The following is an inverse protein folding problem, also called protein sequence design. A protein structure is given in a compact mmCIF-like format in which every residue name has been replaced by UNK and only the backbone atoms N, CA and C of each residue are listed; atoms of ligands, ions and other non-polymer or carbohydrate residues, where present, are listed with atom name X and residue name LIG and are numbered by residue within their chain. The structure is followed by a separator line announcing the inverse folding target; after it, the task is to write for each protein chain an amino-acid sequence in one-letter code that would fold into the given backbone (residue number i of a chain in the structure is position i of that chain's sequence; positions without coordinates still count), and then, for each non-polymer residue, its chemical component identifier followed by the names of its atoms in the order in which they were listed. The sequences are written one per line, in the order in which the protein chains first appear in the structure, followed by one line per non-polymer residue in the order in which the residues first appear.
data_IF_919578512543
#
_entry.id   IF_919578512543
#
_cell.length_a   1.000
_cell.length_b   1.000
_cell.length_c   1.000
_cell.angle_alpha   90.00
_cell.angle_beta   90.00
_cell.angle_gamma   90.00
#
_symmetry.space_group_name_H-M   'P 1'
#
loop_
_entity.id
_entity.type
_entity.pdbx_description
1 polymer ?
#
# COMPACT_ATOMS: atom_id res chain seq x y z
N UNK A 1 -20.79 15.90 -78.28
CA UNK A 1 -19.55 16.85 -77.53
C UNK A 1 -20.58 17.34 -76.44
N UNK A 2 -19.68 16.88 -75.20
CA UNK A 2 -20.33 16.87 -74.24
C UNK A 2 -19.72 18.58 -73.49
N UNK A 3 -20.34 19.48 -73.35
CA UNK A 3 -19.46 20.62 -72.25
C UNK A 3 -19.79 20.74 -70.71
N UNK A 4 -19.10 21.40 -69.88
CA UNK A 4 -18.93 21.07 -68.90
C UNK A 4 -19.93 21.43 -67.80
N UNK A 5 -20.19 20.90 -66.77
CA UNK A 5 -20.53 21.66 -65.20
C UNK A 5 -19.58 21.35 -64.22
N UNK A 6 -19.28 22.49 -63.56
CA UNK A 6 -18.42 22.89 -62.89
C UNK A 6 -19.19 23.30 -61.85
N UNK A 7 -19.25 22.09 -60.75
CA UNK A 7 -19.93 22.54 -59.03
C UNK A 7 -19.07 22.46 -58.27
N UNK A 8 -18.78 23.69 -57.77
CA UNK A 8 -17.81 24.02 -56.60
C UNK A 8 -18.49 23.63 -56.00
N UNK A 9 -18.13 22.15 -55.14
CA UNK A 9 -18.46 21.82 -53.72
C UNK A 9 -17.52 22.78 -52.72
N UNK A 10 -17.79 23.51 -51.93
CA UNK A 10 -16.89 23.34 -50.90
C UNK A 10 -16.80 22.52 -49.66
N UNK A 11 -15.41 22.62 -49.24
CA UNK A 11 -15.07 21.22 -48.77
C UNK A 11 -15.27 22.10 -47.56
N UNK A 12 -16.23 21.31 -46.64
CA UNK A 12 -15.75 21.58 -44.93
C UNK A 12 -15.14 21.18 -44.33
N UNK A 13 -13.11 21.27 -44.54
CA UNK A 13 -12.66 20.72 -43.70
C UNK A 13 -13.37 21.05 -42.13
N UNK A 14 -13.45 19.74 -40.88
CA UNK A 14 -13.83 20.40 -39.49
C UNK A 14 -12.32 20.75 -39.22
N UNK A 15 -11.87 21.78 -38.90
CA UNK A 15 -10.76 22.15 -38.15
C UNK A 15 -11.14 21.43 -36.72
N UNK A 16 -10.71 20.18 -36.34
CA UNK A 16 -10.23 19.64 -35.55
C UNK A 16 -9.41 20.14 -34.58
N UNK A 17 -9.78 21.36 -33.51
CA UNK A 17 -8.93 21.81 -32.76
C UNK A 17 -8.49 21.20 -31.76
N UNK A 18 -7.78 20.19 -31.64
CA UNK A 18 -6.28 19.29 -30.39
C UNK A 18 -6.01 20.49 -30.09
N UNK A 19 -7.26 20.80 -28.59
CA UNK A 19 -7.02 21.23 -27.38
C UNK A 19 -5.61 20.30 -27.08
N UNK A 20 -4.52 21.12 -27.32
CA UNK A 20 -3.28 21.03 -26.29
C UNK A 20 -3.63 21.13 -24.89
N UNK A 21 -4.31 20.29 -24.04
CA UNK A 21 -4.15 20.90 -22.60
C UNK A 21 -2.67 20.95 -22.24
N UNK A 22 -1.67 21.95 -22.53
CA UNK A 22 -1.14 22.29 -22.04
C UNK A 22 -0.64 22.29 -20.47
N UNK A 23 -0.73 20.99 -19.94
CA UNK A 23 -0.35 20.94 -18.64
C UNK A 23 0.70 21.60 -18.04
N UNK A 24 0.31 23.14 -17.69
CA UNK A 24 1.10 24.01 -17.11
C UNK A 24 0.84 23.32 -15.69
N UNK A 25 2.11 23.31 -14.64
CA UNK A 25 2.26 22.67 -13.21
C UNK A 25 1.44 23.85 -12.11
N UNK A 26 0.07 23.22 -12.33
CA UNK A 26 -0.29 23.61 -10.88
C UNK A 26 -0.20 22.36 -10.76
N UNK A 27 0.76 21.97 -9.38
CA UNK A 27 0.71 20.73 -8.12
C UNK A 27 -0.65 21.15 -8.10
N UNK A 28 -1.72 20.41 -8.22
CA UNK A 28 -2.61 20.54 -7.53
C UNK A 28 -2.82 20.07 -6.12
N UNK A 29 -3.11 20.73 -5.29
CA UNK A 29 -3.07 21.12 -3.79
C UNK A 29 -3.58 19.30 -3.23
N UNK A 30 -2.78 18.54 -3.14
CA UNK A 30 -3.83 17.09 -2.61
C UNK A 30 -4.63 16.95 -1.84
N UNK A 31 -5.56 16.58 -2.12
CA UNK A 31 -6.93 16.35 -1.19
C UNK A 31 -7.14 16.37 0.10
N UNK A 32 -6.82 17.30 1.27
CA UNK A 32 -6.32 17.21 2.52
C UNK A 32 -7.42 17.33 3.75
N UNK A 33 -7.76 16.92 4.47
CA UNK A 33 -8.62 17.57 5.59
C UNK A 33 -8.52 18.27 5.96
N UNK A 34 -9.31 19.84 6.18
CA UNK A 34 -8.98 20.84 7.14
C UNK A 34 -8.55 20.61 8.72
N UNK A 35 -7.46 21.27 8.91
CA UNK A 35 -7.58 21.42 9.92
C UNK A 35 -6.02 21.73 10.11
N UNK A 36 -5.58 21.82 11.97
CA UNK A 36 -4.14 22.14 12.79
C UNK A 36 -2.87 21.75 11.45
N UNK A 37 -2.74 20.39 11.00
CA UNK A 37 -2.01 19.80 10.43
C UNK A 37 -1.76 20.54 8.97
N UNK A 38 -0.84 20.91 8.57
CA UNK A 38 -0.63 21.22 7.28
C UNK A 38 0.62 20.59 6.93
N UNK A 39 1.13 20.07 5.38
CA UNK A 39 2.09 19.38 4.87
C UNK A 39 3.16 20.00 4.69
N UNK A 40 3.54 20.57 6.08
CA UNK A 40 4.95 20.98 6.56
C UNK A 40 5.70 20.65 7.87
N UNK A 41 7.08 20.29 7.57
CA UNK A 41 7.50 19.88 8.54
C UNK A 41 7.27 20.26 9.87
N UNK A 42 7.40 21.04 10.02
CA UNK A 42 7.09 22.15 11.67
C UNK A 42 5.85 22.19 12.04
N UNK A 43 4.71 21.96 11.18
CA UNK A 43 3.18 21.64 11.44
C UNK A 43 3.20 20.36 13.03
N UNK A 44 4.25 19.25 12.29
CA UNK A 44 4.16 18.20 12.84
C UNK A 44 4.59 18.17 14.54
N UNK A 45 5.29 19.30 14.93
CA UNK A 45 5.79 19.28 16.06
C UNK A 45 4.90 19.48 17.16
N UNK A 46 3.46 19.74 16.74
CA UNK A 46 1.79 19.83 17.62
C UNK A 46 2.02 18.58 17.87
N UNK A 47 2.32 17.46 17.48
CA UNK A 47 1.93 15.85 17.35
C UNK A 47 2.09 15.82 19.05
N UNK A 48 0.92 15.32 19.52
CA UNK A 48 1.38 14.69 20.58
C UNK A 48 0.44 13.11 20.67
N UNK A 49 1.20 12.29 21.10
CA UNK A 49 1.16 10.93 21.23
C UNK A 49 -0.38 10.58 22.17
N UNK A 50 -1.82 9.82 21.96
CA UNK A 50 -2.42 10.15 22.34
C UNK A 50 -2.27 9.11 23.37
N UNK A 51 -2.86 9.02 24.84
CA UNK A 51 -2.55 8.15 26.53
C UNK A 51 -3.12 7.01 26.10
N UNK A 52 -3.84 6.71 25.02
CA UNK A 52 -4.67 5.30 25.36
C UNK A 52 -3.18 4.47 24.09
N UNK A 53 -2.59 5.03 23.79
CA UNK A 53 -1.16 4.02 22.99
C UNK A 53 -0.24 3.99 23.76
N UNK A 54 -0.35 5.24 24.32
CA UNK A 54 1.17 4.97 25.62
C UNK A 54 1.10 3.84 26.98
N UNK A 55 0.03 3.62 27.19
CA UNK A 55 -0.76 3.13 27.85
C UNK A 55 -1.13 1.12 27.36
N UNK A 56 -1.10 1.34 26.06
CA UNK A 56 -1.28 -0.21 25.80
C UNK A 56 -0.36 -0.89 25.61
N UNK A 57 0.61 -0.43 25.16
CA UNK A 57 2.28 -1.55 25.42
C UNK A 57 1.99 -2.56 24.38
N UNK A 58 1.39 -3.38 24.01
CA UNK A 58 1.51 -4.61 23.68
C UNK A 58 0.00 -4.72 22.50
N UNK A 59 0.23 -5.06 21.29
CA UNK A 59 -0.52 -5.31 20.26
C UNK A 59 -0.14 -5.98 19.70
N UNK A 60 -1.03 -6.64 18.62
CA UNK A 60 -0.96 -8.18 17.95
C UNK A 60 -0.72 -7.34 16.67
N UNK A 61 0.01 -7.61 15.15
CA UNK A 61 0.17 -7.61 14.13
C UNK A 61 -0.52 -9.04 12.98
N UNK A 62 -1.22 -8.96 12.57
CA UNK A 62 -1.10 -10.12 11.44
C UNK A 62 -0.79 -9.77 9.73
N UNK A 63 0.28 -10.32 9.40
CA UNK A 63 1.30 -9.99 8.64
C UNK A 63 0.39 -11.27 7.23
N UNK A 64 -0.32 -11.03 6.80
CA UNK A 64 -1.50 -11.83 6.01
C UNK A 64 -2.29 -11.78 4.89
N UNK A 65 -2.26 -12.24 4.00
CA UNK A 65 -2.00 -11.64 2.34
C UNK A 65 -2.22 -13.06 1.33
N UNK A 66 -2.17 -12.79 0.05
CA UNK A 66 -1.73 -14.01 -0.72
C UNK A 66 -0.51 -14.21 -0.70
N UNK A 67 0.53 -14.04 -0.20
CA UNK A 67 1.50 -14.19 -0.29
C UNK A 67 2.23 -15.76 0.27
N UNK A 68 1.26 -15.98 1.78
CA UNK A 68 1.02 -16.65 2.60
C UNK A 68 0.62 -17.93 2.17
N UNK A 69 0.13 -18.45 0.26
CA UNK A 69 -0.74 -19.26 -0.06
C UNK A 69 0.68 -20.06 -0.14
N UNK A 70 2.05 -19.49 -0.55
CA UNK A 70 3.36 -20.30 -0.61
C UNK A 70 3.48 -21.38 0.74
N UNK A 71 3.60 -20.37 1.80
CA UNK A 71 4.75 -20.91 2.92
C UNK A 71 5.60 -20.55 2.73
N UNK A 72 6.07 -19.83 2.04
CA UNK A 72 7.72 -19.51 1.52
C UNK A 72 8.52 -18.23 2.44
N UNK A 73 7.74 -17.45 3.07
CA UNK A 73 8.07 -16.17 3.68
C UNK A 73 7.78 -15.29 3.07
N UNK A 74 7.41 -14.02 3.73
CA UNK A 74 6.56 -12.98 3.72
C UNK A 74 6.92 -11.86 2.18
N UNK A 75 8.39 -12.34 1.58
CA UNK A 75 8.51 -11.60 0.53
C UNK A 75 8.46 -12.28 -0.76
N UNK A 76 7.52 -13.64 -0.34
CA UNK A 76 7.29 -14.47 -1.80
C UNK A 76 7.02 -13.91 -3.17
N UNK A 77 6.24 -12.74 -2.93
CA UNK A 77 5.54 -12.30 -4.62
C UNK A 77 7.06 -11.81 -4.67
N UNK A 78 7.78 -11.18 -4.75
CA UNK A 78 9.07 -10.66 -5.37
C UNK A 78 9.77 -12.16 -5.49
N UNK A 79 10.28 -12.67 -4.58
CA UNK A 79 11.55 -13.58 -4.60
C UNK A 79 11.25 -15.02 -5.55
N UNK A 80 9.64 -14.82 -5.92
CA UNK A 80 9.63 -16.16 -6.49
C UNK A 80 9.55 -15.75 -8.23
N UNK A 81 10.35 -14.58 -8.36
CA UNK A 81 10.56 -14.19 -9.98
C UNK A 81 12.23 -13.90 -9.55
N UNK A 82 12.87 -14.46 -8.77
CA UNK A 82 14.25 -14.46 -8.40
C UNK A 82 14.98 -15.59 -9.01
N UNK A 83 15.74 -15.85 -10.00
CA UNK A 83 16.24 -17.16 -10.61
C UNK A 83 16.76 -18.15 -9.30
N UNK A 84 17.41 -17.46 -8.49
CA UNK A 84 18.47 -17.92 -7.66
C UNK A 84 17.94 -18.05 -6.02
N UNK A 85 17.26 -17.46 -5.97
CA UNK A 85 15.77 -17.48 -4.66
C UNK A 85 15.61 -19.11 -4.42
N UNK A 86 15.24 -19.71 -3.33
CA UNK A 86 15.04 -20.68 -2.87
C UNK A 86 12.98 -20.65 -3.14
N UNK A 87 12.83 -19.31 -3.12
CA UNK A 87 10.97 -19.42 -3.40
C UNK A 87 10.98 -19.65 -5.01
N UNK A 88 11.93 -19.31 -5.68
CA UNK A 88 11.32 -19.50 -7.57
C UNK A 88 12.06 -20.82 -7.85
N UNK A 89 12.70 -21.91 -7.24
CA UNK A 89 12.90 -23.03 -7.11
C UNK A 89 11.45 -23.76 -6.67
N UNK A 90 11.11 -23.07 -5.40
CA UNK A 90 9.66 -23.96 -5.32
C UNK A 90 8.74 -23.62 -5.82
N UNK A 91 8.45 -22.42 -6.42
CA UNK A 91 7.41 -22.41 -7.48
C UNK A 91 7.62 -22.70 -8.42
N UNK A 92 8.70 -23.06 -9.12
CA UNK A 92 8.82 -23.89 -10.61
C UNK A 92 8.16 -25.48 -10.36
N UNK A 93 8.65 -25.98 -9.09
CA UNK A 93 8.49 -27.43 -8.40
C UNK A 93 6.93 -27.85 -8.15
N UNK A 94 6.42 -26.32 -8.03
CA UNK A 94 4.93 -26.61 -7.44
C UNK A 94 3.97 -25.78 -8.67
N UNK A 95 4.18 -25.02 -9.13
CA UNK A 95 3.10 -23.97 -10.06
C UNK A 95 3.54 -23.97 -11.34
N UNK A 96 4.80 -24.11 -11.43
CA UNK A 96 5.37 -23.64 -12.83
C UNK A 96 6.12 -22.57 -12.86
N UNK A 97 6.66 -22.30 -14.02
CA UNK A 97 7.72 -21.06 -14.95
C UNK A 97 6.50 -19.81 -14.21
N UNK A 98 7.00 -19.13 -13.74
CA UNK A 98 6.64 -17.29 -13.56
C UNK A 98 6.08 -16.86 -14.73
N UNK A 99 6.96 -17.05 -15.99
CA UNK A 99 5.97 -16.54 -17.26
C UNK A 99 5.03 -17.22 -17.43
N UNK A 100 4.64 -18.63 -17.35
CA UNK A 100 3.46 -18.94 -17.37
C UNK A 100 2.46 -19.20 -15.99
N UNK A 101 2.65 -19.35 -14.81
CA UNK A 101 2.37 -18.72 -13.55
C UNK A 101 3.23 -18.15 -12.75
N UNK A 102 1.88 -16.98 -12.80
CA UNK A 102 3.00 -15.66 -11.76
C UNK A 102 2.35 -15.49 -10.46
N UNK A 103 2.21 -14.81 -9.84
CA UNK A 103 1.96 -14.11 -9.04
C UNK A 103 0.29 -13.41 -8.84
N UNK A 104 0.28 -13.36 -10.14
CA UNK A 104 -1.01 -12.80 -10.19
C UNK A 104 -2.10 -14.17 -10.46
N UNK A 105 -1.37 -15.33 -10.48
CA UNK A 105 -2.48 -16.59 -10.58
C UNK A 105 -1.97 -17.14 -9.05
N UNK A 106 -1.27 -16.73 -8.09
CA UNK A 106 -1.37 -16.91 -6.64
C UNK A 106 -2.22 -16.60 -6.03
N UNK A 107 -2.73 -15.13 -6.28
CA UNK A 107 -3.82 -14.48 -5.65
C UNK A 107 -4.88 -15.13 -5.71
N UNK A 108 -5.44 -15.87 -6.56
CA UNK A 108 -6.76 -16.48 -6.35
C UNK A 108 -7.06 -17.69 -5.20
N UNK A 109 -5.66 -18.28 -5.21
CA UNK A 109 -5.51 -19.49 -4.11
C UNK A 109 -5.55 -19.07 -2.39
N UNK A 110 -5.62 -17.43 -2.67
CA UNK A 110 -5.76 -17.52 -1.26
C UNK A 110 -7.10 -17.25 -0.59
N UNK A 111 -8.36 -18.45 -0.44
CA UNK A 111 -9.31 -18.27 -0.21
C UNK A 111 -10.01 -18.16 1.16
N UNK A 112 -8.83 -17.75 2.31
CA UNK A 112 -8.97 -17.92 3.62
C UNK A 112 -10.35 -18.64 4.54
N UNK A 113 -10.70 -20.05 3.87
CA UNK A 113 -11.32 -20.39 3.76
C UNK A 113 -11.70 -21.09 5.36
N UNK A 114 -10.97 -21.06 5.97
CA UNK A 114 -10.89 -21.68 7.50
C UNK A 114 -10.87 -20.08 8.27
N UNK A 115 -10.67 -18.43 7.47
CA UNK A 115 -10.66 -17.92 8.86
C UNK A 115 -11.29 -17.61 9.00
N UNK A 116 -11.66 -17.40 10.57
CA UNK A 116 -12.19 -16.90 11.54
C UNK A 116 -11.46 -15.81 12.54
N UNK A 117 -12.02 -14.10 11.97
CA UNK A 117 -11.49 -13.19 12.75
C UNK A 117 -11.83 -13.11 14.35
N UNK A 118 -13.04 -13.44 14.59
CA UNK A 118 -13.80 -13.37 16.11
C UNK A 118 -13.06 -13.77 17.30
N UNK A 119 -12.85 -15.19 16.70
CA UNK A 119 -12.29 -16.53 17.49
C UNK A 119 -10.58 -16.20 17.71
N UNK A 120 -10.00 -15.39 16.37
CA UNK A 120 -8.61 -15.00 16.87
C UNK A 120 -8.34 -13.97 17.82
N UNK A 121 -9.57 -12.71 17.43
CA UNK A 121 -9.58 -11.62 18.43
C UNK A 121 -9.64 -12.10 18.96
N UNK A 122 -10.59 -12.72 19.75
CA UNK A 122 -11.19 -13.22 21.48
C UNK A 122 -9.96 -13.71 21.82
N UNK A 123 -8.94 -14.66 21.23
CA UNK A 123 -7.50 -15.08 21.35
C UNK A 123 -6.67 -14.03 21.80
N UNK A 124 -6.50 -13.28 21.00
CA UNK A 124 -5.50 -12.18 21.06
C UNK A 124 -6.05 -11.03 21.98
N UNK A 125 -7.20 -10.90 22.31
CA UNK A 125 -7.20 -10.14 23.54
C UNK A 125 -6.95 -11.02 25.06
N UNK A 126 -7.04 -12.25 24.95
CA UNK A 126 -6.77 -13.08 26.08
C UNK A 126 -5.54 -13.24 26.32
N UNK A 127 -4.63 -13.10 25.35
CA UNK A 127 -2.90 -12.81 25.43
C UNK A 127 -2.88 -11.64 25.88
N UNK A 128 -3.57 -10.73 26.14
CA UNK A 128 -3.76 -9.37 26.74
C UNK A 128 -3.26 -8.32 25.75
N UNK A 129 -3.44 -8.59 24.42
CA UNK A 129 -3.39 -7.45 23.38
C UNK A 129 -3.98 -6.18 24.02
N UNK A 130 -3.75 -4.87 23.58
CA UNK A 130 -4.56 -3.43 23.52
C UNK A 130 -5.12 -3.33 22.74
N UNK A 131 -4.32 -3.74 21.33
CA UNK A 131 -4.65 -2.93 19.77
C UNK A 131 -4.35 -4.50 18.82
N UNK A 132 -4.82 -3.97 17.61
CA UNK A 132 -4.70 -5.02 16.58
C UNK A 132 -4.54 -4.30 15.37
N UNK A 133 -3.25 -4.79 14.56
CA UNK A 133 -3.21 -4.17 13.47
C UNK A 133 -3.19 -4.94 12.49
N UNK A 134 -4.27 -5.04 11.23
CA UNK A 134 -3.99 -5.83 9.68
C UNK A 134 -3.74 -5.17 9.09
N UNK A 135 -2.74 -6.29 8.15
CA UNK A 135 -1.90 -5.91 7.14
C UNK A 135 -3.14 -5.02 5.79
N UNK A 136 -3.16 -3.72 5.41
CA UNK A 136 -3.78 -3.37 4.36
C UNK A 136 -3.12 -3.93 3.02
N UNK A 137 -2.34 -3.35 2.55
CA UNK A 137 -0.92 -3.89 1.54
C UNK A 137 0.45 -4.11 2.36
N UNK A 138 0.38 -5.35 1.19
CA UNK A 138 2.41 -5.62 1.54
C UNK A 138 2.84 -4.51 0.37
N UNK A 139 4.28 -5.12 -0.33
CA UNK A 139 4.58 -4.35 -0.91
C UNK A 139 4.59 -4.74 -2.42
N UNK A 140 3.46 -5.84 -2.87
CA UNK A 140 2.80 -6.69 -3.76
C UNK A 140 1.86 -6.01 -4.35
N UNK A 141 1.28 -4.98 -3.96
CA UNK A 141 -0.02 -3.87 -4.75
C UNK A 141 -1.48 -4.83 -4.74
N UNK A 142 -1.26 -5.11 -3.54
CA UNK A 142 -2.59 -6.02 -2.98
C UNK A 142 -3.62 -5.55 -2.24
N UNK A 143 -4.61 -5.39 -2.65
CA UNK A 143 -5.35 -4.47 -1.25
C UNK A 143 -6.38 -4.95 -0.81
N UNK A 144 -6.00 -5.43 0.87
CA UNK A 144 -6.97 -6.53 1.88
C UNK A 144 -8.04 -5.79 1.93
N UNK A 145 -8.31 -4.82 1.48
CA UNK A 145 -9.83 -4.02 1.78
C UNK A 145 -10.56 -4.06 0.09
N UNK A 146 -12.00 -3.58 0.59
CA UNK A 146 -12.62 -3.23 -0.38
C UNK A 146 -12.62 -1.96 -1.61
N UNK A 147 -11.13 -2.04 -1.64
CA UNK A 147 -11.24 -0.16 -2.94
C UNK A 147 -11.72 -0.83 -4.30
N UNK A 148 -12.32 0.94 -4.14
CA UNK A 148 -12.91 1.08 -5.13
C UNK A 148 -11.88 2.02 -6.64
N UNK A 149 -10.85 1.64 -6.15
CA UNK A 149 -9.86 2.61 -7.18
C UNK A 149 -8.70 1.66 -7.59
N UNK A 150 -8.72 0.44 -7.11
CA UNK A 150 -7.60 -0.55 -7.40
C UNK A 150 -8.11 -2.03 -7.40
N UNK A 151 -8.60 -2.64 -8.85
CA UNK A 151 -9.34 -3.95 -9.24
C UNK A 151 -8.12 -5.01 -8.04
N UNK A 152 -7.13 -5.13 -7.80
CA UNK A 152 -6.91 -5.88 -7.41
C UNK A 152 -7.01 -5.43 -5.67
N UNK A 153 -7.89 -6.68 -5.43
CA UNK A 153 -8.10 -6.52 -4.02
C UNK A 153 -8.88 -7.70 -3.51
N UNK A 154 -8.92 -7.60 -2.22
CA UNK A 154 -9.51 -9.51 -1.22
C UNK A 154 -11.34 -9.41 -1.90
N UNK A 155 -11.74 -8.37 -1.99
CA UNK A 155 -13.40 -8.37 -2.72
C UNK A 155 -13.32 -8.94 -3.83
N UNK A 156 -12.57 -8.64 -4.72
CA UNK A 156 -12.61 -8.88 -5.81
C UNK A 156 -12.12 -10.02 -6.47
N UNK A 157 -11.14 -10.65 -5.65
CA UNK A 157 -10.01 -11.72 -6.09
C UNK A 157 -9.95 -12.62 -4.62
N UNK A 158 -9.58 -13.74 -4.71
CA UNK A 158 -9.01 -14.60 -3.05
C UNK A 158 -9.96 -14.84 -2.43
N UNK A 159 -10.18 -14.26 -0.89
CA UNK A 159 -11.43 -14.78 -0.65
C UNK A 159 -12.40 -13.91 -0.72
N UNK A 160 -12.61 -13.11 -1.22
CA UNK A 160 -14.00 -12.49 -1.66
C UNK A 160 -14.41 -11.57 -1.00
N UNK A 161 -14.04 -10.99 -0.04
CA UNK A 161 -14.23 -10.60 1.62
C UNK A 161 -13.25 -9.26 1.75
N UNK A 162 -13.80 -8.32 2.28
CA UNK A 162 -13.33 -7.09 2.97
C UNK A 162 -12.47 -7.65 4.44
N UNK A 163 -11.32 -7.80 4.14
CA UNK A 163 -10.10 -8.35 5.52
C UNK A 163 -9.90 -7.34 6.25
N UNK A 164 -9.70 -6.23 5.59
CA UNK A 164 -9.81 -5.41 6.98
C UNK A 164 -10.71 -5.00 7.68
N UNK A 165 -12.11 -4.82 7.17
CA UNK A 165 -13.30 -4.62 7.17
C UNK A 165 -13.52 -5.35 8.59
N UNK A 166 -13.56 -6.99 7.98
CA UNK A 166 -13.62 -7.96 8.56
C UNK A 166 -12.74 -8.05 10.22
N UNK A 167 -11.57 -7.67 10.36
CA UNK A 167 -10.78 -7.49 11.00
C UNK A 167 -11.17 -6.08 12.17
N UNK A 168 -11.33 -5.31 11.10
CA UNK A 168 -11.86 -4.57 12.36
C UNK A 168 -13.22 -4.38 12.95
N UNK A 169 -14.38 -5.03 12.52
CA UNK A 169 -15.30 -5.23 13.10
C UNK A 169 -15.03 -6.31 14.27
N UNK A 170 -14.29 -7.07 14.03
CA UNK A 170 -13.90 -8.39 15.72
C UNK A 170 -12.87 -7.60 16.30
N UNK A 171 -11.92 -6.91 15.83
CA UNK A 171 -11.31 -5.84 17.15
C UNK A 171 -11.89 -4.81 18.18
N UNK A 172 -13.26 -4.15 17.49
CA UNK A 172 -13.78 -3.45 17.94
C UNK A 172 -15.07 -4.07 18.99
N UNK A 173 -15.41 -5.40 18.17
CA UNK A 173 -16.22 -6.00 19.69
C UNK A 173 -15.90 -6.46 20.65
N UNK A 174 -14.55 -6.80 20.27
CA UNK A 174 -13.72 -7.30 21.45
C UNK A 174 -12.78 -5.91 22.66
N UNK A 175 -12.99 -4.55 21.98
CA UNK A 175 -12.87 -3.36 22.81
C UNK A 175 -11.26 -3.07 22.67
N UNK A 176 -11.08 -3.84 21.64
CA UNK A 176 -9.60 -3.32 21.16
C UNK A 176 -9.64 -2.23 20.15
N UNK A 177 -8.12 -1.14 20.25
CA UNK A 177 -8.29 -0.26 19.26
C UNK A 177 -7.77 -1.10 17.92
N UNK A 178 -7.94 -0.41 16.79
CA UNK A 178 -7.92 -1.00 15.52
C UNK A 178 -6.67 -0.12 14.61
N UNK A 179 -5.52 -0.92 13.86
CA UNK A 179 -4.55 -0.43 13.50
C UNK A 179 -4.49 -1.04 11.70
N UNK A 180 -3.78 -0.57 10.88
CA UNK A 180 -3.87 -0.67 9.58
C UNK A 180 -2.48 -0.14 9.23
N UNK A 181 -1.52 -1.76 8.97
CA UNK A 181 -0.24 -1.03 8.39
C UNK A 181 -0.29 -1.75 6.72
N UNK A 182 0.16 -0.72 5.97
CA UNK A 182 0.47 -0.44 4.82
C UNK A 182 2.24 -0.56 4.15
N UNK A 183 2.41 -1.43 3.04
CA UNK A 183 3.67 -0.76 3.15
C UNK A 183 4.28 -0.64 1.41
N UNK A 184 2.91 -0.33 1.35
CA UNK A 184 2.97 0.23 -0.70
C UNK A 184 3.69 1.41 -1.03
N UNK A 185 4.81 2.09 -0.07
CA UNK A 185 5.32 3.29 -0.53
C UNK A 185 6.78 2.65 -1.08
N UNK A 186 7.22 1.19 -0.89
CA UNK A 186 7.63 0.59 -1.55
C UNK A 186 7.65 -0.05 -2.45
N UNK A 187 6.46 -0.76 -3.02
CA UNK A 187 6.56 -1.45 -3.80
C UNK A 187 6.27 -1.22 -5.09
N UNK A 188 6.52 0.01 -5.99
CA UNK A 188 6.83 0.22 -6.95
C UNK A 188 8.22 -0.07 -7.71
N UNK A 189 9.69 0.07 -7.11
CA UNK A 189 10.79 -0.74 -7.04
C UNK A 189 10.93 -2.10 -6.37
N UNK A 190 10.21 -2.32 -5.42
CA UNK A 190 10.52 -3.32 -5.21
C UNK A 190 9.73 -4.85 -6.05
N UNK A 191 8.47 -4.30 -6.51
CA UNK A 191 8.29 -5.63 -7.46
C UNK A 191 8.51 -5.79 -8.66
N UNK A 192 10.06 -4.34 -9.03
CA UNK A 192 10.18 -4.83 -10.47
C UNK A 192 11.54 -5.98 -10.58
N UNK A 193 11.08 -7.02 -9.64
CA UNK A 193 11.79 -8.12 -10.05
C UNK A 193 10.75 -9.55 -11.47
N UNK A 194 8.87 -8.64 -10.64
CA UNK A 194 8.47 -9.23 -12.25
C UNK A 194 8.66 -9.07 -12.95
N UNK A 195 9.40 -7.84 -13.14
CA UNK A 195 9.75 -7.72 -15.09
C UNK A 195 10.62 -8.53 -16.06
N UNK A 196 11.87 -9.22 -14.79
CA UNK A 196 12.57 -10.21 -15.25
C UNK A 196 12.31 -11.44 -16.02
N UNK A 197 13.44 -11.97 -16.44
CA UNK A 197 13.18 -13.44 -16.43
C UNK A 197 14.83 -14.05 -16.36
N UNK A 198 14.83 -15.34 -16.88
CA UNK A 198 15.23 -16.19 -16.65
C UNK A 198 16.93 -15.92 -17.19
N UNK A 199 17.61 -16.17 -16.66
CA UNK A 199 19.09 -16.22 -17.66
C UNK A 199 19.72 -17.35 -17.84
N UNK A 200 19.63 -18.51 -18.07
CA UNK A 200 19.77 -19.78 -17.97
C UNK A 200 18.48 -20.50 -18.38
N UNK A 201 18.54 -21.71 -18.96
CA UNK A 201 17.74 -22.91 -18.83
C UNK A 201 16.45 -22.55 -20.23
N UNK A 202 15.81 -23.45 -20.55
CA UNK A 202 14.90 -23.51 -21.44
C UNK A 202 14.07 -22.37 -21.34
N UNK A 203 13.45 -21.81 -20.81
CA UNK A 203 13.02 -20.74 -20.48
C UNK A 203 14.01 -19.11 -20.27
N UNK A 204 15.30 -19.26 -20.93
CA UNK A 204 16.14 -18.04 -20.63
C UNK A 204 15.77 -16.63 -21.69
N UNK A 205 15.66 -15.72 -20.97
CA UNK A 205 15.04 -14.38 -21.68
C UNK A 205 13.35 -13.85 -21.97
N UNK A 206 12.63 -15.47 -21.37
CA UNK A 206 10.99 -15.43 -21.72
C UNK A 206 10.69 -14.66 -20.47
N UNK A 207 10.05 -12.95 -20.93
CA UNK A 207 9.64 -12.43 -19.45
C UNK A 207 8.65 -13.36 -18.97
N UNK A 208 8.77 -13.26 -17.59
CA UNK A 208 7.42 -13.06 -16.80
C UNK A 208 6.90 -12.82 -17.14
N UNK A 209 5.59 -12.81 -16.43
CA UNK A 209 4.38 -12.08 -15.95
C UNK A 209 4.45 -10.49 -15.70
N UNK A 210 5.12 -10.01 -15.41
CA UNK A 210 5.57 -8.32 -14.73
C UNK A 210 5.31 -8.21 -15.31
N UNK A 211 6.19 -8.57 -16.74
CA UNK A 211 6.63 -7.74 -17.40
C UNK A 211 5.53 -7.61 -18.85
N UNK A 212 3.99 -8.21 -18.58
CA UNK A 212 3.27 -7.98 -19.54
C UNK A 212 1.85 -7.02 -19.39
N UNK A 213 2.02 -5.80 -20.07
CA UNK A 213 1.55 -4.31 -20.11
C UNK A 213 -0.14 -4.48 -19.53
N UNK A 214 -1.10 -6.19 -19.63
CA UNK A 214 -2.52 -6.21 -19.35
C UNK A 214 -2.28 -6.26 -17.46
N UNK A 215 -1.29 -6.53 -16.83
CA UNK A 215 -0.91 -6.68 -15.15
C UNK A 215 -0.15 -5.68 -14.75
N UNK A 216 -0.23 -4.73 -15.42
CA UNK A 216 0.36 -3.34 -14.87
C UNK A 216 -0.10 -2.77 -13.82
N UNK A 217 -1.37 -2.71 -13.46
CA UNK A 217 -1.86 -1.92 -12.45
C UNK A 217 -1.27 -2.60 -11.06
N UNK A 218 -1.25 -4.40 -11.30
CA UNK A 218 -0.77 -4.94 -10.37
C UNK A 218 0.83 -4.54 -10.04
N UNK A 219 1.70 -4.77 -11.24
CA UNK A 219 3.54 -5.19 -11.21
C UNK A 219 3.69 -3.34 -11.45
N UNK A 220 3.07 -2.17 -11.34
CA UNK A 220 3.52 -1.72 -11.83
C UNK A 220 4.18 -1.33 -13.08
N UNK A 221 4.36 -0.12 -13.87
CA UNK A 221 5.09 -0.06 -14.89
C UNK A 221 6.49 0.08 -14.30
N UNK A 222 7.38 -0.72 -15.42
CA UNK A 222 8.71 -0.15 -15.23
C UNK A 222 9.32 0.97 -14.81
N UNK A 223 10.52 0.52 -14.11
CA UNK A 223 11.17 1.82 -13.49
C UNK A 223 12.07 2.47 -14.42
N UNK A 224 12.54 4.02 -14.08
CA UNK A 224 13.50 4.23 -14.88
C UNK A 224 14.62 3.53 -14.71
N UNK A 225 15.84 3.55 -15.22
CA UNK A 225 16.89 2.87 -14.90
C UNK A 225 17.96 2.93 -13.69
N UNK A 226 17.63 4.34 -13.18
CA UNK A 226 18.15 4.45 -12.02
C UNK A 226 17.32 5.09 -10.53
N UNK A 227 16.13 4.84 -11.14
CA UNK A 227 15.21 4.40 -10.05
C UNK A 227 15.24 3.15 -9.21
N UNK A 228 16.11 3.12 -8.19
CA UNK A 228 16.06 2.07 -7.52
C UNK A 228 16.22 2.33 -6.13
N UNK A 229 15.82 3.08 -5.49
CA UNK A 229 15.69 3.05 -3.95
C UNK A 229 14.56 2.50 -3.59
N UNK A 230 14.04 2.45 -2.60
CA UNK A 230 13.05 1.76 -1.85
C UNK A 230 12.13 2.79 -1.92
N UNK A 231 12.13 3.79 -1.67
CA UNK A 231 11.01 4.76 -2.43
C UNK A 231 11.32 5.53 -3.37
N UNK A 232 10.68 5.20 -4.55
CA UNK A 232 10.40 6.03 -5.79
C UNK A 232 10.16 7.63 -5.70
N UNK A 233 11.03 7.68 -6.90
CA UNK A 233 10.87 9.18 -7.60
C UNK A 233 10.06 9.41 -8.12
N UNK A 234 9.35 8.02 -8.42
CA UNK A 234 8.19 8.47 -9.42
C UNK A 234 6.93 9.22 -8.81
N UNK A 235 6.74 10.06 -9.55
CA UNK A 235 5.84 11.22 -9.21
C UNK A 235 4.56 10.59 -9.03
N UNK A 236 3.70 10.10 -10.25
CA UNK A 236 2.84 9.45 -10.50
C UNK A 236 2.29 8.33 -9.54
N UNK A 237 3.34 7.61 -9.32
CA UNK A 237 3.06 6.46 -8.05
C UNK A 237 3.43 7.17 -6.83
N UNK A 238 4.10 7.87 -6.44
CA UNK A 238 3.59 8.65 -5.64
C UNK A 238 2.26 9.71 -5.06
N UNK A 239 1.55 10.16 -5.89
CA UNK A 239 0.24 9.75 -6.24
C UNK A 239 -1.15 9.26 -6.11
N UNK A 240 -0.57 8.23 -6.33
CA UNK A 240 -1.51 6.57 -6.22
C UNK A 240 -1.63 6.31 -5.17
N UNK A 241 -0.17 6.13 -4.29
CA UNK A 241 -0.03 5.57 -3.30
C UNK A 241 -0.50 6.76 -2.45
N UNK A 242 -0.60 7.94 -2.27
CA UNK A 242 -1.33 8.80 -1.25
C UNK A 242 -3.01 8.84 -1.63
N UNK A 243 -3.55 8.42 -3.37
CA UNK A 243 -4.87 8.50 -3.13
C UNK A 243 -5.37 6.99 -2.22
N UNK A 244 -4.53 6.11 -2.59
CA UNK A 244 -5.24 4.69 -1.82
C UNK A 244 -4.61 4.23 -0.35
N UNK A 245 -3.93 5.14 -0.27
CA UNK A 245 -3.68 4.93 2.03
C UNK A 245 -4.69 5.89 2.43
N UNK A 246 -4.78 6.85 1.57
CA UNK A 246 -6.34 7.81 1.65
C UNK A 246 -7.79 7.34 1.61
N UNK A 247 -8.05 6.31 0.57
CA UNK A 247 -9.05 5.49 0.44
C UNK A 247 -8.93 4.59 1.53
N UNK A 248 -8.41 4.31 2.20
CA UNK A 248 -8.35 3.35 3.16
C UNK A 248 -8.32 3.86 4.96
N UNK A 249 -7.82 4.92 5.01
CA UNK A 249 -8.29 6.09 6.40
C UNK A 249 -9.67 6.31 6.08
N UNK A 250 -10.03 6.72 4.94
CA UNK A 250 -11.30 7.17 4.42
C UNK A 250 -12.51 5.91 4.63
N UNK A 251 -12.15 4.91 4.44
CA UNK A 251 -13.06 4.15 4.52
C UNK A 251 -13.15 3.12 6.12
N UNK A 252 -11.83 3.42 6.32
CA UNK A 252 -11.61 2.41 8.02
C UNK A 252 -11.33 3.08 9.45
N UNK A 253 -10.86 4.79 9.29
CA UNK A 253 -10.47 5.25 10.14
C UNK A 253 -9.70 4.51 11.51
N UNK A 254 -8.74 4.23 11.00
CA UNK A 254 -7.52 3.36 11.98
C UNK A 254 -7.35 3.89 13.20
N UNK A 255 -6.61 3.48 14.19
CA UNK A 255 -6.55 4.12 15.55
C UNK A 255 -5.14 4.07 15.21
N UNK A 256 -4.57 3.17 14.45
CA UNK A 256 -3.34 3.22 14.50
C UNK A 256 -2.86 2.92 12.71
N UNK A 257 -1.70 3.93 12.16
CA UNK A 257 -1.35 3.60 10.55
C UNK A 257 0.09 3.79 10.93
N UNK A 258 0.34 2.14 10.46
CA UNK A 258 1.57 2.06 9.82
C UNK A 258 1.80 1.91 8.49
N UNK A 259 3.44 3.17 8.43
CA UNK A 259 4.05 2.89 7.38
C UNK A 259 5.20 1.92 7.42
N UNK A 260 5.45 0.90 6.09
CA UNK A 260 6.62 -0.05 6.41
C UNK A 260 8.15 0.71 5.68
N UNK A 261 7.83 1.60 6.00
CA UNK A 261 9.57 2.59 5.60
C UNK A 261 9.82 4.16 6.00
N UNK A 262 10.74 4.15 5.64
CA UNK A 262 10.71 6.04 6.29
C UNK A 262 9.41 6.73 6.00
N UNK A 263 8.98 7.86 6.59
CA UNK A 263 7.91 8.73 6.33
C UNK A 263 7.90 8.92 4.76
N UNK A 264 6.92 8.44 3.95
CA UNK A 264 7.20 8.22 2.61
C UNK A 264 7.25 9.63 1.60
N UNK A 265 7.73 9.86 0.85
CA UNK A 265 7.65 10.88 -0.48
C UNK A 265 7.32 11.72 0.33
N UNK A 266 8.33 12.64 1.15
CA UNK A 266 7.84 13.83 1.69
C UNK A 266 6.82 14.58 1.47
N UNK A 267 6.74 15.69 1.03
CA UNK A 267 5.30 16.70 0.85
C UNK A 267 3.80 15.63 0.52
N UNK A 268 4.42 14.43 -0.06
CA UNK A 268 3.42 14.11 -0.85
C UNK A 268 2.91 12.99 0.63
N UNK A 269 3.88 12.14 1.58
CA UNK A 269 3.22 11.68 2.66
C UNK A 269 2.90 12.53 4.15
N UNK A 270 3.26 13.65 4.02
CA UNK A 270 3.00 14.81 5.14
C UNK A 270 1.81 15.28 4.58
N UNK A 271 1.10 14.90 3.28
CA UNK A 271 -0.30 15.43 3.15
C UNK A 271 -0.88 14.49 3.51
N UNK A 272 -0.61 13.24 3.47
CA UNK A 272 -1.65 12.13 4.09
C UNK A 272 -1.47 12.01 5.46
N UNK A 273 -0.41 12.11 6.20
CA UNK A 273 -0.47 12.45 7.57
C UNK A 273 -1.42 13.56 8.23
N UNK A 274 -1.58 14.66 7.56
CA UNK A 274 -1.95 15.82 8.25
C UNK A 274 -3.44 15.38 7.61
N UNK A 275 -3.67 14.83 6.34
CA UNK A 275 -5.37 14.42 5.77
C UNK A 275 -5.65 13.55 7.21
N UNK A 276 -4.89 12.26 7.29
CA UNK A 276 -5.21 11.41 8.64
C UNK A 276 -5.67 11.92 9.90
N UNK A 277 -4.44 13.03 10.82
CA UNK A 277 -5.01 13.49 11.68
C UNK A 277 -5.85 14.83 11.74
N UNK A 278 -6.25 15.44 10.64
CA UNK A 278 -7.29 16.10 10.56
C UNK A 278 -8.65 15.90 10.73
N UNK A 279 -8.81 14.76 9.85
CA UNK A 279 -10.26 14.03 10.08
C UNK A 279 -10.27 13.33 11.11
N UNK A 280 -9.22 12.81 12.03
CA UNK A 280 -9.62 12.52 13.21
C UNK A 280 -9.67 13.20 14.18
N UNK A 281 -8.99 14.66 14.35
CA UNK A 281 -9.69 16.13 14.97
C UNK A 281 -10.80 16.29 14.94
N UNK A 282 -11.38 16.76 13.54
CA UNK A 282 -12.78 16.65 13.32
C UNK A 282 -13.81 15.60 13.50
N UNK A 283 -13.56 14.43 14.01
CA UNK A 283 -14.30 13.48 14.66
C UNK A 283 -14.31 13.66 15.65
N UNK A 284 -13.75 14.00 16.65
CA UNK A 284 -12.90 13.88 17.96
C UNK A 284 -12.53 15.90 18.78
N UNK A 285 -13.74 16.06 18.45
CA UNK A 285 -14.45 17.90 18.73
C UNK A 285 -12.55 18.30 19.23
N UNK A 286 -11.70 18.42 18.49
CA UNK A 286 -10.68 19.02 18.34
C UNK A 286 -9.53 17.98 18.81
N UNK A 287 -9.71 16.95 19.39
CA UNK A 287 -8.87 16.01 19.77
C UNK A 287 -8.38 14.91 19.01
N UNK A 288 -6.74 14.85 19.11
CA UNK A 288 -5.84 13.80 18.17
C UNK A 288 -6.22 12.68 19.23
N UNK A 289 -6.58 11.56 18.80
CA UNK A 289 -6.88 10.26 19.07
C UNK A 289 -6.01 8.95 18.50
N UNK A 290 -5.81 9.39 16.99
CA UNK A 290 -4.99 8.69 16.11
C UNK A 290 -3.01 8.70 16.34
N UNK A 291 -2.77 7.04 16.15
CA UNK A 291 -1.20 7.04 15.80
C UNK A 291 -0.87 6.94 14.28
N UNK A 292 -0.10 7.85 13.97
CA UNK A 292 1.36 7.47 12.32
C UNK A 292 2.33 7.06 13.40
N UNK A 293 2.74 5.90 12.26
CA UNK A 293 4.31 5.10 12.89
C UNK A 293 4.80 4.90 11.57
N UNK A 294 6.05 4.74 11.50
CA UNK A 294 6.73 4.80 10.67
C UNK A 294 8.24 4.41 11.11
N UNK A 295 9.41 3.88 9.96
CA UNK A 295 10.54 3.59 10.13
C UNK A 295 11.56 4.70 10.09
N UNK A 296 11.08 5.60 10.85
CA UNK A 296 12.17 6.87 10.69
C UNK A 296 11.95 7.80 12.51
N UNK A 297 13.16 8.27 12.78
CA UNK A 297 12.86 9.06 13.68
C UNK A 297 12.16 9.94 13.79
N UNK A 298 11.41 10.07 14.96
CA UNK A 298 10.45 11.02 14.09
C UNK A 298 10.78 12.86 15.30
N UNK A 299 11.62 12.79 15.94
CA UNK A 299 11.73 14.05 17.23
C UNK A 299 10.25 14.44 17.38
N UNK A 300 9.75 13.46 17.95
CA UNK A 300 8.13 13.54 19.08
C UNK A 300 6.99 13.81 17.36
N UNK A 301 7.58 13.97 16.08
CA UNK A 301 6.43 14.47 15.37
C UNK A 301 5.19 13.48 14.78
N UNK A 302 6.15 11.68 14.89
CA UNK A 302 5.13 10.52 14.99
C UNK A 302 5.46 9.68 15.70
N UNK A 303 4.97 8.53 15.58
CA UNK A 303 5.39 7.16 16.43
C UNK A 303 6.71 6.56 15.88
N UNK A 304 8.01 6.45 16.25
CA UNK A 304 9.30 5.91 15.39
C UNK A 304 9.04 4.35 15.95
N UNK A 305 9.11 3.48 14.56
CA UNK A 305 8.73 1.78 14.66
C UNK A 305 10.55 1.88 14.80
N UNK A 306 10.97 0.80 15.31
CA UNK A 306 12.25 -0.13 14.93
C UNK A 306 12.27 -1.23 14.81
N UNK A 307 12.21 -1.27 13.42
CA UNK A 307 12.41 -2.87 13.31
C UNK A 307 12.95 -3.74 14.15
N UNK A 308 12.49 -5.08 14.70
CA UNK A 308 13.38 -5.95 15.18
C UNK A 308 14.39 -5.57 16.15
N UNK A 309 13.69 -5.19 16.92
CA UNK A 309 15.04 -4.15 18.16
C UNK A 309 14.38 -3.77 19.25
N UNK A 310 15.49 -2.63 19.49
CA UNK A 310 15.18 -1.68 20.71
C UNK A 310 15.88 -0.64 20.21
N UNK A 311 15.56 0.38 20.87
CA UNK A 311 16.60 1.82 21.28
C UNK A 311 17.82 1.72 22.05
N UNK A 312 18.66 1.75 22.27
CA UNK A 312 19.93 1.59 22.81
C UNK A 312 19.91 2.53 24.30
N UNK A 313 18.90 3.58 24.14
CA UNK A 313 18.91 4.30 25.20
C UNK A 313 17.26 4.83 25.58
N UNK A 314 16.82 5.02 26.82
CA UNK A 314 15.65 5.59 27.21
C UNK A 314 15.08 6.85 26.36
N UNK A 315 14.39 6.43 24.83
CA UNK A 315 13.65 7.79 24.36
C UNK A 315 12.64 8.34 25.30
N UNK A 316 13.02 9.81 25.17
CA UNK A 316 11.92 10.99 25.53
C UNK A 316 10.64 10.98 24.74
N UNK A 317 10.28 10.47 23.81
CA UNK A 317 8.92 9.90 23.00
C UNK A 317 8.72 8.79 22.86
N UNK A 318 7.52 8.38 22.79
CA UNK A 318 7.09 6.65 22.56
C UNK A 318 7.54 6.58 21.16
N UNK A 319 7.85 5.10 21.27
CA UNK A 319 8.39 4.58 20.30
C UNK A 319 7.28 3.37 20.33
N UNK A 320 7.98 2.45 19.21
CA UNK A 320 7.41 1.30 19.36
C UNK A 320 8.26 0.08 18.15
N UNK A 321 8.11 -0.93 18.39
CA UNK A 321 8.86 -2.04 17.71
C UNK A 321 8.23 -3.39 17.44
N UNK A 322 7.88 -4.04 16.15
CA UNK A 322 7.71 -4.93 15.53
C UNK A 322 8.85 -6.26 15.90
N UNK A 323 8.40 -7.33 16.43
CA UNK A 323 8.75 -8.72 15.98
C UNK A 323 7.93 -9.76 15.63
N UNK A 324 8.66 -10.88 15.36
CA UNK A 324 7.69 -12.11 15.08
C UNK A 324 7.72 -13.80 15.34
#
# INVERSE_FOLDING_TARGET
MKKAFQSRRLVFLPLLFVTFVTITAQKGKLPVAEGPFQAADESFQKFQCPEWFRDAKFGIWSHWGPQAVPRQGDWYARRMYQEKDPAYKYHLEHYGHPSEFGYKDIIPLWKAERWDPEKLMALYKKAGAKYFVSMGSHHDNFFLWDSRIHKWNAVNMGPKKDVVGLWKAAAQKQGLKFGVSEHLGASFTWFQAAHGSDSQGDKKGVPYDGADPRFSDLYHAPTMPDDKAWLTNNLVFQIEWFSSIKELIDNYHPDLLYSDSAMPFEDVGRSLIAHYYNQDIAANNGTLNVVYTCKQESGGKWIQDVERGVLDTVSPYPWQTDTS
#
